data_IF_974900320819
#
_entry.id   IF_974900320819
#
_cell.length_a   1.000
_cell.length_b   1.000
_cell.length_c   1.000
_cell.angle_alpha   90.00
_cell.angle_beta   90.00
_cell.angle_gamma   90.00
#
_symmetry.space_group_name_H-M   'P 1'
#
loop_
_entity.id
_entity.type
_entity.pdbx_description
1 polymer ?
#
# COMPACT_ATOMS: atom_id res chain seq x y z
N UNK A 1 7.29 -22.45 -16.10
CA UNK A 1 6.93 -21.19 -16.40
C UNK A 1 7.95 -21.02 -17.47
N UNK A 2 9.28 -20.58 -17.67
CA UNK A 2 9.75 -20.11 -18.34
C UNK A 2 9.65 -20.55 -20.45
N UNK A 3 9.54 -21.89 -20.27
CA UNK A 3 9.02 -22.62 -21.83
C UNK A 3 7.79 -21.20 -22.02
N UNK A 4 6.92 -20.97 -20.87
CA UNK A 4 5.57 -20.00 -21.31
C UNK A 4 6.10 -18.51 -22.41
N UNK A 5 7.15 -17.85 -21.29
CA UNK A 5 7.56 -16.57 -21.98
C UNK A 5 8.53 -17.24 -22.93
N UNK A 6 9.36 -18.06 -23.40
CA UNK A 6 9.82 -18.34 -24.43
C UNK A 6 8.95 -18.78 -25.90
N UNK A 7 7.85 -19.29 -25.90
CA UNK A 7 7.03 -19.37 -26.84
C UNK A 7 6.39 -18.06 -27.23
N UNK A 8 6.09 -17.02 -25.83
CA UNK A 8 5.54 -15.61 -26.13
C UNK A 8 6.74 -15.21 -26.96
N UNK A 9 7.96 -15.10 -26.96
CA UNK A 9 9.84 -14.51 -27.37
C UNK A 9 9.33 -13.10 -26.28
N UNK A 10 8.79 -14.07 -25.01
CA UNK A 10 9.39 -12.60 -24.37
C UNK A 10 10.60 -12.43 -23.25
N UNK A 11 11.47 -11.79 -23.05
CA UNK A 11 13.10 -12.02 -22.29
C UNK A 11 12.78 -11.37 -20.47
N UNK A 12 12.78 -12.56 -19.82
CA UNK A 12 12.47 -11.89 -18.25
C UNK A 12 14.32 -11.80 -17.90
N UNK A 13 13.92 -10.64 -17.19
CA UNK A 13 15.29 -10.37 -16.61
C UNK A 13 15.24 -10.58 -15.02
N UNK A 14 16.25 -11.39 -14.38
CA UNK A 14 15.86 -12.14 -13.34
C UNK A 14 16.37 -10.75 -12.11
N UNK A 15 17.26 -10.09 -12.65
CA UNK A 15 18.24 -9.03 -11.62
C UNK A 15 16.72 -7.91 -11.50
N UNK A 16 15.81 -7.75 -12.54
CA UNK A 16 14.84 -7.01 -12.47
C UNK A 16 13.09 -7.33 -11.92
N UNK A 17 13.48 -8.62 -11.78
CA UNK A 17 12.17 -9.44 -11.45
C UNK A 17 12.20 -9.76 -10.31
N UNK A 18 10.66 -9.09 -9.44
CA UNK A 18 10.34 -9.20 -7.85
C UNK A 18 9.51 -10.23 -8.48
N UNK A 19 9.47 -11.11 -6.81
CA UNK A 19 7.97 -12.22 -6.89
C UNK A 19 7.37 -11.55 -5.99
N UNK A 20 6.37 -11.96 -5.36
CA UNK A 20 4.98 -11.27 -4.79
C UNK A 20 4.10 -12.40 -4.85
N UNK A 21 3.19 -12.80 -4.01
CA UNK A 21 2.48 -14.05 -3.90
C UNK A 21 1.04 -12.97 -3.13
N UNK A 22 -0.15 -12.94 -3.74
CA UNK A 22 -1.30 -12.68 -3.21
C UNK A 22 -2.34 -13.98 -2.89
N UNK A 23 -2.39 -13.99 -1.43
CA UNK A 23 -2.82 -15.55 -0.92
C UNK A 23 -3.87 -14.94 0.37
N UNK A 24 -4.90 -15.22 0.41
CA UNK A 24 -5.89 -15.51 1.60
C UNK A 24 -5.60 -16.81 2.78
N UNK A 25 -4.56 -17.58 2.43
CA UNK A 25 -4.53 -18.63 3.70
C UNK A 25 -3.28 -18.03 4.50
N UNK A 26 -3.43 -17.89 5.95
CA UNK A 26 -3.05 -17.29 6.88
C UNK A 26 -1.68 -17.78 7.20
N UNK A 27 -1.42 -19.36 6.73
CA UNK A 27 0.02 -20.34 6.99
C UNK A 27 0.59 -20.70 5.62
N UNK A 28 0.74 -19.21 4.77
CA UNK A 28 1.71 -19.41 3.49
C UNK A 28 3.13 -18.95 3.87
N UNK A 29 4.04 -20.00 3.82
CA UNK A 29 5.29 -19.49 3.87
C UNK A 29 6.29 -18.88 2.92
N UNK A 30 5.09 -17.86 2.11
CA UNK A 30 5.85 -17.54 0.75
C UNK A 30 6.59 -18.07 0.27
N UNK A 31 6.52 -19.35 -0.64
CA UNK A 31 7.41 -20.24 -0.99
C UNK A 31 7.90 -19.68 -2.22
N UNK A 32 9.32 -20.08 -2.74
CA UNK A 32 10.03 -19.29 -3.57
C UNK A 32 9.39 -20.12 -4.95
N UNK A 33 10.30 -19.38 -5.55
CA UNK A 33 9.63 -19.74 -7.17
C UNK A 33 11.09 -20.26 -7.81
N UNK A 34 11.02 -20.99 -8.61
CA UNK A 34 12.25 -21.21 -9.35
C UNK A 34 11.84 -21.10 -10.93
N UNK A 35 11.91 -20.43 -11.51
CA UNK A 35 11.70 -19.96 -13.06
C UNK A 35 12.36 -20.98 -13.94
N UNK A 36 13.01 -21.81 -13.31
CA UNK A 36 14.08 -23.21 -14.11
C UNK A 36 14.86 -21.99 -15.49
N UNK A 37 15.01 -21.14 -14.86
CA UNK A 37 15.65 -20.16 -15.89
C UNK A 37 17.21 -19.73 -15.11
N UNK A 38 17.94 -19.95 -14.72
CA UNK A 38 19.49 -20.35 -14.08
C UNK A 38 20.58 -20.38 -15.06
N UNK A 39 20.54 -19.38 -16.24
CA UNK A 39 22.00 -19.57 -17.38
C UNK A 39 22.95 -18.76 -16.43
N UNK A 40 22.84 -17.68 -15.84
CA UNK A 40 24.50 -16.34 -15.95
C UNK A 40 24.20 -16.04 -14.24
N UNK A 41 23.25 -16.18 -12.96
CA UNK A 41 23.61 -15.85 -12.10
C UNK A 41 23.20 -17.55 -11.29
N UNK A 42 23.80 -17.54 -10.27
CA UNK A 42 23.88 -18.43 -9.20
C UNK A 42 22.00 -18.98 -8.67
N UNK A 43 22.18 -20.21 -8.51
CA UNK A 43 20.84 -20.87 -8.28
C UNK A 43 19.82 -20.43 -7.31
N UNK A 44 20.43 -19.34 -7.16
CA UNK A 44 19.05 -18.48 -5.96
C UNK A 44 17.62 -18.44 -6.69
N UNK A 45 16.81 -18.61 -6.05
CA UNK A 45 15.34 -18.86 -6.35
C UNK A 45 14.67 -17.49 -6.13
N UNK A 46 14.06 -16.90 -7.11
CA UNK A 46 13.41 -15.32 -6.41
C UNK A 46 12.71 -15.78 -4.96
N UNK A 47 12.96 -14.97 -4.04
CA UNK A 47 12.53 -15.10 -2.74
C UNK A 47 11.32 -14.32 -2.92
N UNK A 48 10.08 -14.40 -2.09
CA UNK A 48 8.96 -13.37 -2.59
C UNK A 48 9.13 -12.42 -1.52
N UNK A 49 8.94 -11.14 -1.60
CA UNK A 49 9.00 -9.92 -0.22
C UNK A 49 7.66 -9.83 0.28
N UNK A 50 8.14 -9.61 1.37
CA UNK A 50 7.31 -9.54 2.39
C UNK A 50 5.90 -8.29 1.70
N UNK A 51 6.55 -7.10 1.86
CA UNK A 51 5.57 -6.39 1.13
C UNK A 51 6.04 -5.93 -0.24
N UNK A 52 4.85 -5.41 -1.01
CA UNK A 52 5.25 -4.93 -2.71
C UNK A 52 4.81 -3.30 -2.54
N UNK A 53 5.48 -2.43 -3.20
CA UNK A 53 5.37 -1.05 -3.52
C UNK A 53 5.12 -1.03 -4.60
N UNK A 54 3.50 -0.65 -5.34
CA UNK A 54 3.33 -0.33 -7.01
C UNK A 54 2.67 1.11 -6.45
N UNK A 55 2.76 1.66 -7.59
CA UNK A 55 2.54 3.03 -7.71
C UNK A 55 2.37 3.89 -6.78
N UNK A 56 3.38 3.62 -5.41
CA UNK A 56 3.11 4.13 -4.10
C UNK A 56 2.21 3.74 -2.89
N UNK A 57 1.66 2.49 -3.33
CA UNK A 57 0.52 1.46 -2.79
C UNK A 57 1.62 0.70 -1.84
N UNK A 58 1.59 0.38 -0.52
CA UNK A 58 1.85 -0.82 -0.33
C UNK A 58 0.45 -1.98 -0.09
N UNK A 59 1.30 -2.93 -0.51
CA UNK A 59 0.35 -4.26 -1.08
C UNK A 59 0.99 -5.31 0.16
N UNK A 60 0.62 -5.87 1.02
CA UNK A 60 0.30 -7.08 1.98
C UNK A 60 0.07 -8.82 0.94
N UNK A 61 0.60 -9.38 1.22
CA UNK A 61 -0.18 -10.91 0.54
C UNK A 61 -1.06 -10.86 1.00
N UNK A 62 -2.13 -11.08 1.78
CA UNK A 62 -3.34 -10.95 2.26
C UNK A 62 -4.13 -9.96 1.96
N UNK A 63 -3.45 -8.71 1.45
CA UNK A 63 -4.37 -7.51 0.82
C UNK A 63 -5.20 -6.74 2.02
N UNK A 64 -4.12 -6.63 3.51
CA UNK A 64 -4.65 -6.55 5.14
C UNK A 64 -4.47 -4.67 4.42
N UNK A 65 -3.55 -4.19 3.92
CA UNK A 65 -2.90 -2.97 3.95
C UNK A 65 -2.42 -2.21 5.29
N UNK A 66 -1.70 -3.45 5.87
CA UNK A 66 -1.58 -2.77 7.57
C UNK A 66 -0.41 -1.95 7.42
N UNK A 67 1.08 -2.19 6.60
CA UNK A 67 1.91 -1.64 6.54
C UNK A 67 1.68 0.06 5.37
N UNK A 68 0.88 -0.02 4.73
CA UNK A 68 0.30 1.00 4.24
C UNK A 68 -0.71 2.09 4.71
N UNK A 69 -1.53 1.91 5.81
CA UNK A 69 -2.03 2.55 6.62
C UNK A 69 -0.70 2.86 7.74
N UNK A 70 -0.13 2.34 8.26
CA UNK A 70 0.85 2.83 9.34
C UNK A 70 2.21 3.92 8.52
N UNK A 71 2.33 3.59 7.77
CA UNK A 71 3.21 4.37 6.37
C UNK A 71 2.31 5.70 6.41
N UNK A 72 1.45 5.80 6.01
CA UNK A 72 0.82 7.01 5.99
C UNK A 72 0.21 7.87 7.16
N UNK A 73 0.02 7.00 8.28
CA UNK A 73 -0.48 7.70 9.74
C UNK A 73 0.53 8.35 9.85
N UNK A 74 2.27 7.75 9.67
CA UNK A 74 2.87 8.18 10.34
C UNK A 74 3.41 9.10 9.46
N UNK A 75 3.18 9.41 8.13
CA UNK A 75 3.39 10.32 7.35
C UNK A 75 2.91 11.88 7.87
N UNK A 76 1.39 11.24 7.66
CA UNK A 76 0.75 12.64 8.41
C UNK A 76 0.33 12.75 9.90
N UNK A 77 0.90 11.91 10.64
CA UNK A 77 1.16 13.00 11.60
C UNK A 77 2.40 13.87 11.87
N UNK A 78 3.07 12.99 11.16
CA UNK A 78 4.64 14.15 10.84
C UNK A 78 4.12 15.24 10.08
N UNK A 79 3.31 15.74 9.32
CA UNK A 79 2.92 16.51 8.52
C UNK A 79 2.39 17.22 9.68
N UNK A 80 1.54 16.85 10.46
CA UNK A 80 0.58 17.49 11.82
C UNK A 80 1.54 18.47 12.42
N UNK A 81 2.57 17.63 13.02
CA UNK A 81 3.47 18.33 13.26
C UNK A 81 4.01 19.27 13.00
N UNK A 82 4.73 19.26 12.18
CA UNK A 82 4.85 20.54 11.15
C UNK A 82 4.00 21.69 11.09
N UNK A 83 3.04 21.08 10.54
CA UNK A 83 1.81 22.27 10.64
C UNK A 83 1.82 23.17 11.95
N UNK A 84 1.77 22.37 12.68
CA UNK A 84 2.05 22.84 14.01
C UNK A 84 2.98 23.72 14.98
N UNK A 85 4.09 23.58 14.09
CA UNK A 85 5.17 24.40 14.08
C UNK A 85 4.87 25.84 13.75
N UNK A 86 4.15 25.72 11.96
CA UNK A 86 3.93 27.30 12.00
C UNK A 86 2.76 28.11 12.19
N UNK A 87 1.93 27.44 13.44
CA UNK A 87 1.23 27.75 14.33
C UNK A 87 1.56 28.36 15.80
N UNK A 88 2.66 29.15 15.72
CA UNK A 88 3.40 29.54 16.63
C UNK A 88 2.77 31.01 17.00
N UNK A 89 2.45 31.62 18.64
CA UNK A 89 0.81 32.51 18.81
C UNK A 89 1.45 33.88 18.51
N UNK A 90 2.84 34.18 18.82
CA UNK A 90 3.45 35.30 17.71
C UNK A 90 3.92 36.12 16.87
N UNK A 91 3.90 35.03 15.71
CA UNK A 91 3.87 35.06 14.63
C UNK A 91 3.31 34.00 13.58
N UNK A 92 2.50 33.38 14.37
CA UNK A 92 2.09 32.43 13.46
C UNK A 92 0.86 32.64 12.11
N UNK A 93 0.75 31.63 11.25
CA UNK A 93 -0.92 31.36 10.30
C UNK A 93 -2.21 31.62 11.40
N UNK A 94 -3.04 32.28 10.96
CA UNK A 94 -4.37 32.66 11.42
C UNK A 94 -4.99 31.42 11.87
N UNK A 95 -6.03 31.01 12.44
CA UNK A 95 -6.83 29.81 12.61
C UNK A 95 -7.51 29.44 10.69
N UNK A 96 -8.24 30.51 9.99
CA UNK A 96 -8.74 30.31 8.69
C UNK A 96 -7.54 29.55 7.84
N UNK A 97 -6.78 30.31 8.22
CA UNK A 97 -4.95 29.72 7.06
C UNK A 97 -4.60 28.06 7.72
N UNK A 98 -4.63 27.98 8.98
CA UNK A 98 -4.58 26.32 9.15
C UNK A 98 -5.59 25.25 8.75
N UNK A 99 -6.70 25.93 9.03
CA UNK A 99 -7.93 25.05 8.43
C UNK A 99 -7.68 24.72 6.78
N UNK A 100 -7.29 25.60 6.28
CA UNK A 100 -7.43 25.72 4.91
C UNK A 100 -6.11 24.28 4.26
N UNK A 101 -4.51 24.83 4.93
CA UNK A 101 -3.78 24.02 5.33
C UNK A 101 -3.89 22.31 5.58
N UNK A 102 -4.87 22.53 6.55
CA UNK A 102 -5.09 20.95 6.89
C UNK A 102 -5.79 20.15 5.86
N UNK A 103 -6.58 21.01 5.18
CA UNK A 103 -7.79 20.49 4.50
C UNK A 103 -6.71 20.20 3.03
N UNK A 104 -6.04 20.86 2.47
CA UNK A 104 -5.65 20.71 1.39
C UNK A 104 -3.93 20.01 1.31
N UNK A 105 -3.68 19.90 2.73
CA UNK A 105 -2.35 18.97 2.47
C UNK A 105 -2.24 17.83 3.67
N UNK A 106 -2.91 17.67 4.90
CA UNK A 106 -3.26 16.47 6.08
C UNK A 106 -4.02 15.94 5.14
N UNK A 107 -5.30 16.03 4.92
CA UNK A 107 -6.29 14.89 4.19
C UNK A 107 -5.99 14.42 3.42
N UNK A 108 -5.67 14.67 2.03
CA UNK A 108 -5.15 14.00 1.07
C UNK A 108 -4.17 12.45 1.42
N UNK A 109 -3.39 12.91 2.17
CA UNK A 109 -1.69 12.51 2.70
C UNK A 109 -3.29 10.94 3.52
N UNK A 110 -3.74 11.35 4.50
CA UNK A 110 -4.45 10.83 5.21
C UNK A 110 -5.53 9.42 4.80
N UNK A 111 -6.19 10.41 3.41
CA UNK A 111 -7.01 9.91 2.76
C UNK A 111 -6.22 8.86 1.67
N UNK A 112 -5.27 9.05 1.44
CA UNK A 112 -4.07 8.38 0.33
C UNK A 112 -4.60 6.91 0.32
N UNK A 113 -5.68 6.02 -0.75
CA UNK A 113 -5.55 4.38 -0.67
C UNK A 113 -6.68 4.13 0.10
N UNK A 114 -7.53 5.08 1.15
CA UNK A 114 -8.93 4.85 1.64
C UNK A 114 -9.79 3.90 0.73
N UNK A 115 -10.06 4.48 -0.71
CA UNK A 115 -10.93 3.67 -1.54
C UNK A 115 -10.16 1.84 -1.52
N UNK A 116 -9.15 2.08 -1.85
CA UNK A 116 -8.60 0.72 -2.56
C UNK A 116 -8.53 -0.30 -1.25
N UNK A 117 -8.53 -0.13 0.35
CA UNK A 117 -8.45 -1.25 1.36
C UNK A 117 -10.87 -1.00 2.21
N UNK A 118 -11.32 0.36 1.47
CA UNK A 118 -12.29 0.42 2.64
C UNK A 118 -13.51 -0.99 1.74
N UNK A 119 -12.80 -1.91 0.83
CA UNK A 119 -13.84 -2.42 0.16
C UNK A 119 -14.40 -3.91 1.14
N UNK A 120 -13.60 -3.39 2.05
CA UNK A 120 -13.50 -4.99 3.08
C UNK A 120 -14.93 -4.33 4.62
N UNK A 121 -15.28 -3.20 4.45
CA UNK A 121 -15.86 -2.41 5.88
C UNK A 121 -17.54 -2.55 5.36
N UNK A 122 -17.96 -3.38 4.32
CA UNK A 122 -19.19 -3.49 3.69
C UNK A 122 -19.88 -4.78 4.65
N UNK A 123 -19.93 -5.10 5.93
CA UNK A 123 -20.75 -6.04 6.72
C UNK A 123 -21.99 -4.52 7.34
N UNK A 124 -21.62 -3.35 7.75
CA UNK A 124 -22.49 -2.71 8.19
C UNK A 124 -23.62 -2.02 6.80
N UNK A 125 -23.37 -1.13 6.04
CA UNK A 125 -23.98 -0.55 5.08
C UNK A 125 -25.68 -1.22 4.98
N UNK A 126 -25.99 -2.85 5.16
CA UNK A 126 -27.32 -2.82 4.80
C UNK A 126 -27.84 -2.79 6.40
N UNK A 127 -27.24 -2.14 7.70
CA UNK A 127 -27.73 -2.56 8.97
C UNK A 127 -27.71 -0.69 8.90
N UNK A 128 -27.08 0.17 8.05
CA UNK A 128 -27.43 1.57 8.08
C UNK A 128 -28.76 2.01 6.70
N UNK A 129 -28.98 0.72 5.73
CA UNK A 129 -29.86 1.45 4.74
C UNK A 129 -31.16 1.13 5.79
N UNK A 130 -31.29 -0.29 6.49
CA UNK A 130 -32.23 -0.33 7.05
C UNK A 130 -32.72 0.53 8.08
N UNK A 131 -32.00 1.26 9.09
CA UNK A 131 -32.34 2.70 9.62
C UNK A 131 -32.86 3.77 9.35
N UNK A 132 -32.49 4.08 8.21
CA UNK A 132 -32.86 4.79 6.81
C UNK A 132 -34.26 5.12 6.51
N UNK A 133 -35.06 3.66 6.73
CA UNK A 133 -36.42 3.15 6.40
C UNK A 133 -37.56 3.13 7.42
N UNK A 134 -37.05 3.82 8.03
CA UNK A 134 -38.01 3.92 9.46
C UNK A 134 -38.21 5.45 9.26
#
# INVERSE_FOLDING_TARGET
>A
MYKLFVAFRLVLEHNKSELFHFSHCKNNNNPPIDLGYALFIDDSPLCPKTFWRYLGFYFDCQLTFHEHVQYYSTKTISTVYAMRMLGNSLWGLAPKQMCLLYRSCVVPIATYGFCLWCHGLHPHKAHLISLNKM
#
